data_IF_980898589038
#
_entry.id   IF_980898589038
#
_cell.length_a   1.000
_cell.length_b   1.000
_cell.length_c   1.000
_cell.angle_alpha   90.00
_cell.angle_beta   90.00
_cell.angle_gamma   90.00
#
_symmetry.space_group_name_H-M   'P 1'
#
loop_
_entity.id
_entity.type
_entity.pdbx_description
1 polymer ?
#
# COMPACT_ATOMS: atom_id res chain seq x y z
N UNK A 1 -20.17 1.84 -13.29
CA UNK A 1 -19.35 2.02 -12.36
C UNK A 1 -18.23 2.68 -12.00
N UNK A 2 -18.26 3.42 -10.99
CA UNK A 2 -18.02 4.94 -10.42
C UNK A 2 -17.24 5.04 -9.44
N UNK A 3 -17.14 3.91 -8.47
CA UNK A 3 -17.24 3.90 -7.16
C UNK A 3 -15.59 2.68 -6.38
N UNK A 4 -14.73 3.01 -7.18
CA UNK A 4 -13.31 2.52 -7.74
C UNK A 4 -12.53 3.42 -6.76
N UNK A 5 -12.53 3.09 -4.75
CA UNK A 5 -11.58 3.21 -4.45
C UNK A 5 -10.35 2.78 -4.15
N UNK A 6 -8.63 2.89 -3.86
CA UNK A 6 -7.67 2.48 -3.47
C UNK A 6 -7.10 3.04 -1.75
N UNK A 7 -6.85 2.05 -1.23
CA UNK A 7 -6.37 2.62 -0.11
C UNK A 7 -4.92 1.52 0.51
N UNK A 8 -4.23 2.00 1.04
CA UNK A 8 -2.83 1.16 1.73
C UNK A 8 -3.18 0.92 2.99
N UNK A 9 -2.40 -0.04 3.64
CA UNK A 9 -2.07 -0.24 4.89
C UNK A 9 -0.84 -0.66 5.07
N UNK A 10 0.45 0.11 5.87
CA UNK A 10 1.32 -0.62 6.43
C UNK A 10 1.46 -0.70 7.70
N UNK A 11 2.01 -1.67 8.38
CA UNK A 11 2.03 -1.73 9.53
C UNK A 11 3.56 -1.09 10.18
N UNK A 12 3.22 -0.63 11.43
CA UNK A 12 4.34 0.41 12.05
C UNK A 12 6.02 0.02 12.26
N UNK A 13 5.83 -1.35 12.47
CA UNK A 13 7.36 -1.93 12.32
C UNK A 13 7.86 -2.03 11.03
N UNK A 14 7.00 -1.91 9.77
CA UNK A 14 8.10 -1.83 8.61
C UNK A 14 7.91 -0.97 8.31
N UNK A 15 6.65 0.40 8.67
CA UNK A 15 7.54 1.98 8.76
C UNK A 15 8.80 1.81 8.96
N UNK A 16 8.87 1.54 10.35
CA UNK A 16 10.05 1.55 11.41
C UNK A 16 11.48 1.04 10.91
N UNK A 17 11.59 -0.31 9.98
CA UNK A 17 12.19 -1.28 9.18
C UNK A 17 12.48 -0.17 8.08
N UNK A 18 11.73 0.89 7.36
CA UNK A 18 12.54 1.46 6.16
C UNK A 18 12.97 2.93 6.63
N UNK A 19 12.90 3.28 7.99
CA UNK A 19 13.04 4.58 8.62
C UNK A 19 14.53 4.40 9.40
N UNK A 20 15.00 2.90 9.56
CA UNK A 20 16.12 2.46 10.07
C UNK A 20 16.89 2.31 8.99
N UNK A 21 16.13 1.65 7.78
CA UNK A 21 17.40 1.57 6.81
C UNK A 21 18.36 3.20 6.11
N UNK A 22 16.85 3.76 5.95
CA UNK A 22 17.02 4.93 5.36
C UNK A 22 18.18 5.70 5.91
N UNK A 23 18.01 5.62 7.62
CA UNK A 23 19.05 6.56 8.46
C UNK A 23 20.29 5.54 8.77
N UNK A 24 20.86 4.72 8.84
CA UNK A 24 22.01 4.19 8.04
C UNK A 24 22.20 3.59 6.52
N UNK A 25 21.78 4.77 6.27
CA UNK A 25 21.92 4.78 4.50
C UNK A 25 22.80 6.32 4.04
N UNK A 26 23.99 6.86 4.11
CA UNK A 26 24.89 8.42 3.92
C UNK A 26 23.76 9.20 2.50
N UNK A 27 23.32 8.12 1.97
CA UNK A 27 22.98 8.70 0.04
C UNK A 27 21.40 8.13 0.66
N UNK A 28 20.49 8.55 -0.60
CA UNK A 28 19.43 8.00 -1.29
C UNK A 28 19.53 6.41 -0.95
N UNK A 29 18.05 5.47 -0.78
CA UNK A 29 18.02 4.29 -0.72
C UNK A 29 16.55 3.90 -1.43
N UNK A 30 16.51 2.55 -2.15
CA UNK A 30 15.68 2.44 -2.97
C UNK A 30 15.08 1.09 -2.72
N UNK A 31 14.06 0.49 -2.95
CA UNK A 31 13.55 -1.26 -2.55
C UNK A 31 12.19 -1.53 -3.50
N UNK A 32 11.92 -2.35 -3.05
CA UNK A 32 10.79 -3.26 -3.65
C UNK A 32 9.62 -3.40 -2.70
N UNK A 33 8.69 -2.93 -2.10
CA UNK A 33 7.56 -3.56 -1.40
C UNK A 33 6.51 -4.45 -1.67
N UNK A 34 6.45 -5.65 -1.09
CA UNK A 34 6.06 -7.20 -0.84
C UNK A 34 4.88 -7.10 -0.27
N UNK A 35 3.67 -7.16 -0.76
CA UNK A 35 2.27 -7.28 0.35
C UNK A 35 1.18 -7.75 -1.01
N UNK A 36 -0.02 -7.72 -0.77
CA UNK A 36 -1.36 -8.57 -1.06
C UNK A 36 -2.28 -6.68 -1.58
N UNK A 37 -3.09 -7.08 -2.26
CA UNK A 37 -4.13 -6.01 -2.67
C UNK A 37 -5.35 -7.13 -2.95
N UNK A 38 -6.46 -6.90 -2.01
CA UNK A 38 -8.20 -7.03 -1.44
C UNK A 38 -8.53 -6.68 -1.85
N UNK A 39 -9.46 -6.79 -2.73
CA UNK A 39 -10.62 -5.84 -3.57
C UNK A 39 -11.99 -6.17 -2.40
N UNK A 40 -12.87 -5.47 -1.76
CA UNK A 40 -14.34 -5.43 -1.04
C UNK A 40 -14.99 -4.13 -1.10
N UNK A 41 -15.86 -5.26 -1.82
CA UNK A 41 -17.71 -4.87 -2.33
C UNK A 41 -18.03 -3.89 -1.08
N UNK A 42 -18.47 -2.68 -0.78
CA UNK A 42 -18.77 -2.08 -0.19
C UNK A 42 -20.53 -1.99 -0.45
N UNK A 43 -21.69 -2.32 0.21
CA UNK A 43 -22.81 -1.98 -0.08
C UNK A 43 -23.14 -0.59 0.83
N UNK A 44 -23.27 0.05 0.14
CA UNK A 44 -23.80 1.69 0.77
C UNK A 44 -25.14 1.41 0.87
N UNK A 45 -25.78 1.03 2.09
CA UNK A 45 -27.63 1.27 1.79
C UNK A 45 -27.92 2.62 1.93
N UNK A 46 -28.70 3.32 1.53
CA UNK A 46 -28.89 4.65 1.18
C UNK A 46 -30.49 4.60 1.59
N UNK A 47 -30.96 5.37 1.85
CA UNK A 47 -32.86 5.26 2.24
C UNK A 47 -33.52 6.03 0.85
N UNK A 48 -32.45 6.32 -0.50
CA UNK A 48 -33.23 6.50 -1.39
C UNK A 48 -32.94 5.03 -2.28
N UNK A 49 -33.51 4.99 -2.82
CA UNK A 49 -33.52 3.23 -3.73
C UNK A 49 -32.65 2.71 -5.03
N UNK A 50 -31.41 3.17 -4.87
CA UNK A 50 -30.24 3.06 -5.22
C UNK A 50 -29.38 2.17 -4.37
N UNK A 51 -29.01 0.98 -5.10
CA UNK A 51 -27.74 0.03 -4.31
C UNK A 51 -26.58 0.76 -5.07
N UNK A 52 -25.75 1.99 -4.79
CA UNK A 52 -24.50 1.76 -5.39
C UNK A 52 -23.60 1.05 -4.40
N UNK A 53 -22.79 0.43 -5.71
CA UNK A 53 -21.96 -0.60 -4.99
C UNK A 53 -20.66 0.13 -4.89
N UNK A 54 -19.44 0.38 -3.73
CA UNK A 54 -18.17 0.93 -3.88
C UNK A 54 -17.06 -0.20 -3.93
N UNK A 55 -16.21 -0.28 -4.30
CA UNK A 55 -15.28 -1.34 -4.35
C UNK A 55 -13.86 -0.60 -4.02
N UNK A 56 -13.71 -1.23 -2.67
CA UNK A 56 -12.40 -0.86 -2.13
C UNK A 56 -11.34 -1.27 -2.38
N UNK A 57 -10.06 -1.33 -2.99
CA UNK A 57 -8.69 -1.98 -3.21
C UNK A 57 -7.95 -1.72 -2.29
N UNK A 58 -8.02 -2.79 -1.13
CA UNK A 58 -6.82 -2.18 -0.34
C UNK A 58 -5.21 -3.22 -0.42
N UNK A 59 -4.48 -2.12 -0.72
CA UNK A 59 -3.07 -2.62 -0.62
C UNK A 59 -2.59 -2.92 0.75
N UNK A 60 -2.02 -4.11 1.43
CA UNK A 60 -1.49 -4.89 2.85
C UNK A 60 -0.19 -5.12 2.22
N UNK A 61 0.79 -3.66 3.01
CA UNK A 61 2.31 -3.62 2.83
C UNK A 61 2.72 -4.47 3.76
N UNK A 62 3.59 -5.69 3.37
CA UNK A 62 3.81 -6.90 4.66
C UNK A 62 5.44 -6.58 4.77
N UNK A 63 5.84 -6.89 3.59
CA UNK A 63 7.70 -6.13 3.83
C UNK A 63 8.40 -5.56 2.89
N UNK A 64 9.57 -5.14 3.32
CA UNK A 64 10.19 -4.39 2.67
C UNK A 64 11.86 -5.16 1.90
N UNK A 65 11.87 -4.96 1.19
CA UNK A 65 13.25 -5.54 0.41
C UNK A 65 14.43 -4.07 -0.16
N UNK A 66 15.42 -4.05 0.35
CA UNK A 66 16.57 -2.68 0.17
C UNK A 66 16.93 -3.02 -0.68
N UNK A 67 17.70 -2.20 -1.86
CA UNK A 67 18.35 -2.51 -3.07
C UNK A 67 19.84 -1.32 -1.99
N UNK A 68 20.64 -2.32 -1.91
CA UNK A 68 21.96 -1.52 -1.55
C UNK A 68 22.90 -0.31 -2.64
N UNK A 69 22.50 -0.54 -3.79
CA UNK A 69 23.28 0.11 -4.73
C UNK A 69 21.74 0.83 -5.45
N UNK A 70 21.87 2.35 -5.64
CA UNK A 70 20.95 2.65 -6.84
C UNK A 70 21.20 2.53 -7.95
N UNK A 71 20.13 2.59 -8.93
CA UNK A 71 20.31 2.00 -10.63
C UNK A 71 20.71 0.81 -10.47
N UNK A 72 20.03 -0.48 -9.36
CA UNK A 72 20.64 -1.55 -9.43
C UNK A 72 19.94 -2.20 -10.51
N UNK A 73 18.70 -1.88 -10.88
CA UNK A 73 17.41 -3.20 -11.57
C UNK A 73 16.44 -1.71 -12.56
N UNK A 74 17.51 -0.44 -12.98
CA UNK A 74 17.06 0.39 -13.99
C UNK A 74 18.20 0.19 -15.17
#
# INVERSE_FOLDING_TARGET
MEGESTSAVLSGFVLGALAFQHLNTDSDTEGFLLGEVKGEAKNSITDSQMDDVEVVYTIDIQKYIPCYQLFRMW
#
